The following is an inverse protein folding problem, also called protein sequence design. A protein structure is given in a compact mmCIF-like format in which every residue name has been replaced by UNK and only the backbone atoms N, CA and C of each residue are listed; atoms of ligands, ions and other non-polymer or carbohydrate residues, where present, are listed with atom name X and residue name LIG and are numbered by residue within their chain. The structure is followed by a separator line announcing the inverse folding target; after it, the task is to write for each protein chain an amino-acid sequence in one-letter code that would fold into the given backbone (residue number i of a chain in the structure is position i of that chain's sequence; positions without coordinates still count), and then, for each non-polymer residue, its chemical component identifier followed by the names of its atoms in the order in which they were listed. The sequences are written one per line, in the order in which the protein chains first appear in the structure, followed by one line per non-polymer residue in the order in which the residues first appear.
data_IF_696357064014
#
_entry.id   IF_696357064014
#
_cell.length_a   1.000
_cell.length_b   1.000
_cell.length_c   1.000
_cell.angle_alpha   90.00
_cell.angle_beta   90.00
_cell.angle_gamma   90.00
#
_symmetry.space_group_name_H-M   'P 1'
#
loop_
_entity.id
_entity.type
_entity.pdbx_description
1 polymer ?
#
# COMPACT_ATOMS: atom_id res chain seq x y z
N UNK A 1 -17.80 67.31 27.82
CA UNK A 1 -16.71 66.75 28.83
C UNK A 1 -15.78 65.44 28.12
N UNK A 2 -14.47 65.84 28.02
CA UNK A 2 -13.44 64.84 27.54
C UNK A 2 -12.68 63.51 28.15
N UNK A 3 -12.29 63.23 27.39
CA UNK A 3 -11.98 61.27 27.49
C UNK A 3 -11.22 61.52 28.91
N UNK A 4 -10.18 60.11 29.07
CA UNK A 4 -10.01 59.15 28.63
C UNK A 4 -10.57 57.88 29.71
N UNK A 5 -10.08 56.47 29.45
CA UNK A 5 -9.09 55.79 29.21
C UNK A 5 -9.42 54.20 28.76
N UNK A 6 -8.37 53.79 28.29
CA UNK A 6 -8.24 52.01 27.53
C UNK A 6 -8.55 50.99 28.37
N UNK A 7 -8.72 50.14 28.24
CA UNK A 7 -7.81 48.74 28.39
C UNK A 7 -8.82 47.73 28.20
N UNK A 8 -8.18 46.81 27.60
CA UNK A 8 -8.22 45.17 26.64
C UNK A 8 -9.19 44.19 27.29
N UNK A 9 -10.24 43.72 26.59
CA UNK A 9 -10.91 42.59 26.88
C UNK A 9 -10.64 41.64 25.90
N UNK A 10 -9.55 41.01 25.90
CA UNK A 10 -9.62 39.71 25.45
C UNK A 10 -10.02 38.66 25.53
N UNK A 11 -10.71 37.98 24.63
CA UNK A 11 -11.33 36.23 24.99
C UNK A 11 -11.79 35.98 23.80
N UNK A 12 -10.94 35.55 23.26
CA UNK A 12 -11.18 34.26 22.20
C UNK A 12 -11.85 33.27 22.42
N UNK A 13 -12.87 32.92 22.36
CA UNK A 13 -13.50 31.59 22.87
C UNK A 13 -13.05 30.61 21.76
N UNK A 14 -12.32 29.51 22.25
CA UNK A 14 -11.70 28.82 21.30
C UNK A 14 -12.82 27.46 21.28
N UNK A 15 -12.99 26.91 19.97
CA UNK A 15 -13.27 25.95 19.48
C UNK A 15 -13.03 24.88 20.57
N UNK A 16 -14.06 24.16 21.51
CA UNK A 16 -13.75 22.92 22.52
C UNK A 16 -13.68 21.71 21.58
N UNK A 17 -12.51 21.21 21.23
CA UNK A 17 -12.51 20.03 21.15
C UNK A 17 -12.73 18.86 21.84
N UNK A 18 -13.81 18.62 21.38
CA UNK A 18 -14.28 17.12 21.57
C UNK A 18 -13.66 15.86 21.76
N UNK A 19 -12.68 15.23 22.63
CA UNK A 19 -12.38 14.27 22.37
C UNK A 19 -12.97 13.02 22.69
N UNK A 20 -13.01 12.43 21.35
CA UNK A 20 -13.91 10.96 21.90
C UNK A 20 -13.18 9.61 21.62
N UNK A 21 -13.18 9.07 22.91
CA UNK A 21 -11.58 7.94 23.16
C UNK A 21 -12.87 6.92 22.84
N UNK A 22 -12.18 6.51 21.21
CA UNK A 22 -12.51 5.01 20.66
C UNK A 22 -12.02 3.89 21.33
N UNK A 23 -12.50 2.97 22.45
CA UNK A 23 -11.91 2.68 23.04
C UNK A 23 -12.28 0.75 22.10
N UNK A 24 -11.66 0.69 21.12
CA UNK A 24 -11.68 -0.48 20.56
C UNK A 24 -10.39 -0.77 19.92
N UNK A 25 -9.32 -1.43 21.00
CA UNK A 25 -8.01 -1.78 21.14
C UNK A 25 -7.90 -3.22 20.23
N UNK A 26 -7.93 -3.64 18.91
CA UNK A 26 -7.81 -4.78 18.42
C UNK A 26 -6.27 -4.99 18.94
N UNK A 27 -5.79 -6.08 19.50
CA UNK A 27 -4.16 -5.82 19.41
C UNK A 27 -3.66 -6.46 18.28
N UNK A 28 -3.44 -5.29 17.41
CA UNK A 28 -3.02 -5.29 16.17
C UNK A 28 -1.05 -4.46 16.66
N UNK A 29 -0.67 -4.64 16.00
CA UNK A 29 0.73 -4.49 15.31
C UNK A 29 1.45 -4.31 16.44
N UNK A 30 1.50 -4.72 17.73
CA UNK A 30 2.67 -4.42 18.33
C UNK A 30 3.69 -5.59 18.52
N UNK A 31 3.81 -5.98 17.38
CA UNK A 31 5.27 -6.58 17.28
C UNK A 31 6.71 -6.08 17.73
N UNK A 32 7.45 -6.23 18.98
CA UNK A 32 8.61 -5.89 19.47
C UNK A 32 9.71 -6.28 18.60
N UNK A 33 9.61 -6.39 16.91
CA UNK A 33 10.94 -6.93 16.11
C UNK A 33 11.63 -5.67 15.91
N UNK A 34 12.89 -6.02 16.04
CA UNK A 34 14.01 -5.24 16.18
C UNK A 34 13.81 -4.33 14.37
N UNK A 35 14.24 -2.88 14.28
CA UNK A 35 14.18 -2.35 13.07
C UNK A 35 14.70 -2.85 12.26
N UNK A 36 15.82 -4.21 11.99
CA UNK A 36 16.98 -4.74 11.09
C UNK A 36 15.88 -6.19 10.88
N UNK A 37 14.46 -6.42 11.33
CA UNK A 37 13.87 -7.59 10.59
C UNK A 37 12.44 -7.68 10.20
N UNK A 38 12.08 -6.31 9.61
CA UNK A 38 11.04 -5.67 9.52
C UNK A 38 10.92 -6.47 8.09
N UNK A 39 9.98 -7.30 7.31
CA UNK A 39 9.63 -7.66 6.17
C UNK A 39 8.19 -6.11 5.74
N UNK A 40 8.62 -5.54 5.28
CA UNK A 40 7.22 -4.42 4.78
C UNK A 40 7.28 -4.67 3.54
N UNK A 41 5.71 -5.77 2.95
CA UNK A 41 5.76 -5.71 1.42
C UNK A 41 4.40 -4.50 1.28
N UNK A 42 4.64 -4.15 0.16
CA UNK A 42 3.47 -3.46 -0.96
C UNK A 42 2.76 -4.94 -1.67
N UNK A 43 1.52 -4.77 -1.24
CA UNK A 43 0.47 -5.98 -1.51
C UNK A 43 -0.31 -5.11 -2.64
N UNK A 44 -0.86 -5.80 -3.30
CA UNK A 44 -1.78 -5.44 -4.37
C UNK A 44 -3.02 -7.06 -4.68
N UNK A 45 -4.15 -6.50 -4.90
CA UNK A 45 -5.15 -7.36 -4.65
C UNK A 45 -5.89 -7.63 -5.83
N UNK A 46 -6.11 -8.22 -6.77
CA UNK A 46 -7.66 -8.45 -7.61
C UNK A 46 -8.77 -8.88 -6.95
N UNK A 47 -10.01 -7.74 -6.70
CA UNK A 47 -10.85 -7.96 -6.69
C UNK A 47 -12.37 -8.26 -7.43
N UNK A 48 -12.46 -9.76 -7.87
CA UNK A 48 -13.36 -10.08 -8.76
C UNK A 48 -14.66 -10.13 -8.49
N UNK A 49 -15.83 -9.55 -9.33
CA UNK A 49 -17.44 -9.44 -8.91
C UNK A 49 -17.76 -10.66 -9.96
N UNK A 50 -18.82 -11.35 -9.09
CA UNK A 50 -18.59 -12.83 -10.32
C UNK A 50 -20.89 -12.29 -11.16
N UNK A 51 -20.67 -12.82 -12.21
CA UNK A 51 -21.80 -12.15 -13.03
C UNK A 51 -22.95 -12.82 -11.86
N UNK A 52 -24.48 -11.90 -12.64
CA UNK A 52 -25.35 -12.16 -11.69
C UNK A 52 -25.95 -12.03 -10.30
N UNK A 53 -24.94 -11.37 -9.43
CA UNK A 53 -25.15 -10.90 -8.62
C UNK A 53 -25.78 -9.68 -7.69
N UNK A 54 -26.45 -9.17 -8.76
CA UNK A 54 -27.14 -8.13 -8.21
C UNK A 54 -27.70 -8.01 -6.79
N UNK A 55 -27.41 -7.03 -5.76
CA UNK A 55 -27.62 -6.81 -4.54
C UNK A 55 -27.21 -7.76 -3.67
N UNK A 56 -26.29 -9.16 -4.29
CA UNK A 56 -25.80 -10.38 -2.99
C UNK A 56 -24.34 -9.71 -2.89
N UNK A 57 -24.06 -9.57 -1.72
CA UNK A 57 -22.80 -9.09 -1.27
C UNK A 57 -21.52 -10.51 -1.68
N UNK A 58 -22.38 -11.68 -1.75
CA UNK A 58 -21.15 -12.54 -1.84
C UNK A 58 -20.92 -13.08 -3.31
N UNK A 59 -21.14 -11.43 -3.85
CA UNK A 59 -20.79 -11.83 -5.65
C UNK A 59 -19.08 -10.94 -5.65
N UNK A 60 -18.89 -10.10 -4.43
CA UNK A 60 -17.83 -9.59 -4.76
C UNK A 60 -16.90 -10.58 -3.54
N UNK A 61 -15.78 -11.32 -4.65
CA UNK A 61 -14.96 -12.33 -4.14
C UNK A 61 -13.70 -11.71 -3.31
N UNK A 62 -13.27 -12.27 -2.58
CA UNK A 62 -11.88 -11.70 -2.05
C UNK A 62 -10.92 -12.92 -2.40
N UNK A 63 -10.88 -13.48 -3.67
CA UNK A 63 -10.53 -15.09 -4.18
C UNK A 63 -9.37 -14.46 -5.43
N UNK A 64 -9.75 -13.10 -5.83
CA UNK A 64 -8.65 -12.77 -6.92
C UNK A 64 -6.74 -12.67 -6.54
N UNK A 65 -6.20 -12.58 -7.73
CA UNK A 65 -4.86 -12.38 -7.80
C UNK A 65 -4.41 -11.97 -6.97
N UNK A 66 -2.82 -12.10 -5.97
CA UNK A 66 -2.50 -10.91 -5.19
C UNK A 66 -0.78 -11.25 -5.91
N UNK A 67 -0.15 -9.69 -5.76
CA UNK A 67 0.99 -9.23 -6.18
C UNK A 67 1.57 -8.60 -4.94
N UNK A 68 2.65 -8.95 -4.66
CA UNK A 68 3.73 -8.17 -3.80
C UNK A 68 4.84 -8.53 -3.98
N UNK A 69 5.30 -7.18 -4.35
CA UNK A 69 6.72 -6.85 -3.84
C UNK A 69 7.33 -6.43 -2.63
N UNK A 70 8.67 -6.45 -2.11
CA UNK A 70 9.68 -6.00 -1.10
C UNK A 70 9.81 -4.80 -1.17
N UNK A 71 9.54 -4.40 0.39
CA UNK A 71 9.66 -3.05 0.58
C UNK A 71 11.14 -2.27 0.38
N UNK A 72 12.19 -3.67 0.82
CA UNK A 72 12.84 -3.34 1.09
C UNK A 72 14.10 -3.34 -0.07
N UNK A 73 14.11 -3.71 -1.45
CA UNK A 73 14.46 -3.50 -2.71
C UNK A 73 13.38 -2.20 -3.29
N UNK A 74 12.63 -1.62 -2.68
CA UNK A 74 12.01 -0.47 -3.48
C UNK A 74 11.15 -0.02 -2.31
N UNK A 75 11.08 1.11 -2.05
CA UNK A 75 10.51 2.01 -1.06
C UNK A 75 8.75 2.37 -1.80
N UNK A 76 7.97 2.10 -0.63
CA UNK A 76 6.43 2.86 -0.67
C UNK A 76 6.48 4.10 -0.91
N UNK A 77 6.34 4.38 -2.46
CA UNK A 77 6.60 5.63 -2.60
C UNK A 77 5.19 5.78 -3.81
N UNK A 78 4.66 6.91 -3.99
CA UNK A 78 3.37 7.24 -4.95
C UNK A 78 4.12 6.83 -6.58
N UNK A 79 5.31 7.24 -6.57
CA UNK A 79 5.85 6.36 -7.83
C UNK A 79 5.97 4.65 -8.16
N UNK A 80 6.38 4.22 -6.99
CA UNK A 80 6.47 3.03 -6.80
C UNK A 80 4.99 2.13 -7.49
N UNK A 81 3.88 2.99 -6.80
CA UNK A 81 2.85 2.10 -6.59
C UNK A 81 2.03 2.59 -8.22
N UNK A 82 2.88 3.19 -8.42
CA UNK A 82 2.23 3.89 -10.29
C UNK A 82 3.03 2.19 -10.90
N UNK A 83 4.12 2.84 -10.96
CA UNK A 83 4.90 1.47 -11.70
C UNK A 83 4.47 0.01 -11.57
N UNK A 84 4.24 -0.23 -10.46
CA UNK A 84 3.44 -1.58 -10.20
C UNK A 84 2.02 -1.62 -10.48
N UNK A 85 1.31 -0.58 -10.95
CA UNK A 85 -0.06 -0.38 -11.48
C UNK A 85 0.26 -1.13 -13.09
N UNK A 86 0.99 -0.40 -13.48
CA UNK A 86 1.46 -0.82 -14.86
C UNK A 86 2.57 -2.50 -15.09
N UNK A 87 2.81 -2.54 -14.20
CA UNK A 87 3.21 -4.35 -13.79
C UNK A 87 1.92 -5.25 -13.59
N UNK A 88 0.75 -4.58 -13.31
CA UNK A 88 0.01 -5.17 -13.10
C UNK A 88 -0.91 -5.39 -13.73
N UNK A 89 -1.24 -4.07 -14.92
CA UNK A 89 -1.73 -4.62 -16.33
C UNK A 89 -0.75 -5.57 -17.14
N UNK A 90 0.23 -5.99 -17.14
CA UNK A 90 1.58 -6.72 -17.58
C UNK A 90 1.25 -8.56 -17.65
N UNK A 91 0.76 -8.55 -16.20
CA UNK A 91 0.47 -10.09 -15.14
C UNK A 91 -0.93 -10.68 -16.10
N UNK A 92 -0.26 -11.98 -16.62
CA UNK A 92 -1.49 -12.79 -17.04
C UNK A 92 -2.59 -13.12 -16.07
N UNK A 93 -2.29 -13.28 -15.26
CA UNK A 93 -2.84 -13.48 -13.44
C UNK A 93 -3.87 -12.39 -13.13
N UNK A 94 -3.58 -11.02 -13.82
CA UNK A 94 -4.71 -10.14 -13.63
C UNK A 94 -5.51 -10.01 -15.06
N UNK A 95 -4.83 -10.22 -16.21
CA UNK A 95 -5.32 -9.83 -17.46
C UNK A 95 -6.78 -10.09 -17.50
N UNK A 96 -7.77 -11.19 -16.61
CA UNK A 96 -9.26 -10.84 -16.25
C UNK A 96 -9.68 -9.67 -16.03
N UNK A 97 -9.27 -9.26 -15.10
CA UNK A 97 -9.43 -7.94 -13.99
C UNK A 97 -9.27 -6.59 -14.76
N UNK A 98 -7.89 -6.74 -15.37
CA UNK A 98 -7.44 -5.34 -15.97
C UNK A 98 -7.83 -5.61 -17.11
N UNK A 99 -7.65 -6.38 -17.85
CA UNK A 99 -8.36 -5.94 -19.49
C UNK A 99 -9.24 -6.18 -20.24
N UNK A 100 -10.15 -5.79 -21.31
CA UNK A 100 -11.28 -6.49 -21.71
C UNK A 100 -11.17 -6.39 -23.13
N UNK A 101 -12.07 -7.22 -23.57
CA UNK A 101 -12.41 -7.18 -25.31
C UNK A 101 -11.08 -7.72 -25.83
N UNK A 102 -11.49 -8.45 -27.22
CA UNK A 102 -10.43 -8.88 -28.41
C UNK A 102 -9.23 -8.11 -28.09
N UNK A 103 -9.35 -6.93 -28.32
CA UNK A 103 -7.79 -6.14 -28.30
C UNK A 103 -7.28 -6.08 -27.18
N UNK A 104 -7.47 -6.94 -26.20
CA UNK A 104 -6.60 -6.73 -24.87
C UNK A 104 -6.65 -5.44 -24.01
N UNK A 105 -6.99 -4.47 -24.45
CA UNK A 105 -6.97 -3.56 -23.90
C UNK A 105 -7.71 -3.40 -22.62
N UNK A 106 -6.87 -1.79 -21.66
CA UNK A 106 -7.40 -1.89 -20.28
C UNK A 106 -8.64 -1.27 -20.25
N UNK A 107 -9.32 -1.71 -19.15
CA UNK A 107 -10.54 -1.76 -18.56
C UNK A 107 -10.71 -0.18 -18.62
N UNK A 108 -11.99 0.56 -19.35
CA UNK A 108 -12.28 1.76 -19.13
C UNK A 108 -12.35 2.43 -17.67
N UNK A 109 -12.79 1.58 -17.02
CA UNK A 109 -12.91 1.77 -15.40
C UNK A 109 -12.33 1.00 -14.38
N UNK A 110 -11.19 2.10 -13.97
CA UNK A 110 -10.33 1.76 -12.81
C UNK A 110 -10.97 2.23 -11.31
N UNK A 111 -10.71 0.89 -10.51
CA UNK A 111 -11.21 1.44 -8.97
C UNK A 111 -10.08 0.86 -8.08
N UNK A 112 -9.51 1.63 -7.37
CA UNK A 112 -8.28 1.52 -6.40
C UNK A 112 -9.43 1.64 -5.40
N UNK A 113 -9.19 0.98 -4.08
CA UNK A 113 -9.15 0.79 -2.71
C UNK A 113 -8.02 0.65 -2.06
N UNK A 114 -7.20 2.14 -1.29
CA UNK A 114 -6.04 1.98 -0.85
C UNK A 114 -6.27 2.08 0.89
N UNK A 115 -5.56 1.69 1.59
CA UNK A 115 -5.25 2.02 2.68
C UNK A 115 -5.34 3.20 3.23
N UNK A 116 -4.84 3.89 2.92
CA UNK A 116 -4.81 6.11 2.69
C UNK A 116 -3.47 6.54 3.52
N UNK A 117 -2.59 5.69 3.82
CA UNK A 117 -0.69 6.13 3.74
C UNK A 117 -1.03 7.52 2.86
N UNK A 118 0.52 8.23 2.90
CA UNK A 118 0.63 9.40 2.69
C UNK A 118 1.10 9.15 0.92
N UNK A 119 1.43 8.25 0.54
CA UNK A 119 1.34 7.59 -0.95
C UNK A 119 0.69 7.12 -1.84
N UNK A 120 -0.31 7.00 -1.44
CA UNK A 120 -1.62 6.29 -1.73
C UNK A 120 -2.83 6.81 -1.52
N UNK A 121 -3.15 7.93 -0.74
CA UNK A 121 -4.30 8.82 -0.09
C UNK A 121 -4.03 9.58 -1.14
N UNK A 122 -6.11 9.58 -1.79
CA UNK A 122 -6.03 10.96 -3.21
C UNK A 122 -5.65 12.20 -2.51
N UNK A 123 -5.80 12.35 -1.55
CA UNK A 123 -5.47 13.84 -0.89
C UNK A 123 -4.65 14.60 -1.33
N UNK A 124 -3.32 13.41 -1.70
CA UNK A 124 -2.35 14.25 -1.76
C UNK A 124 -2.11 14.68 -3.08
N UNK A 125 -1.08 15.77 -3.60
CA UNK A 125 -1.00 15.85 -5.53
C UNK A 125 -0.26 14.91 -5.61
N UNK A 126 0.86 14.19 -5.12
CA UNK A 126 1.92 13.72 -5.92
C UNK A 126 0.65 12.05 -6.50
N UNK A 127 -0.02 11.32 -5.87
CA UNK A 127 -1.24 10.71 -5.55
C UNK A 127 -2.08 11.43 -7.24
N UNK A 128 -2.75 12.36 -6.89
CA UNK A 128 -3.38 12.79 -7.70
C UNK A 128 -2.41 12.85 -9.17
N UNK A 129 -1.82 13.38 -9.39
CA UNK A 129 -0.68 13.38 -10.52
C UNK A 129 -0.10 12.26 -11.54
N UNK A 130 -0.33 10.68 -10.26
CA UNK A 130 -0.11 9.91 -11.11
C UNK A 130 -1.25 9.33 -11.45
N UNK A 131 -2.85 9.43 -10.64
CA UNK A 131 -3.76 9.52 -10.94
C UNK A 131 -4.22 9.44 -12.48
N UNK A 132 -3.39 11.02 -12.93
CA UNK A 132 -4.09 11.80 -14.27
C UNK A 132 -3.14 11.55 -15.59
N UNK A 133 -2.01 10.69 -14.67
CA UNK A 133 -0.83 9.82 -15.78
C UNK A 133 -1.61 8.27 -16.63
N UNK A 134 -1.59 7.85 -15.25
CA UNK A 134 -2.68 6.74 -15.72
C UNK A 134 -4.31 7.06 -16.44
N UNK A 135 -5.19 7.71 -15.93
CA UNK A 135 -5.99 8.24 -16.67
C UNK A 135 -5.91 8.45 -18.33
N UNK A 136 -4.68 9.30 -18.92
CA UNK A 136 -4.81 9.78 -19.84
C UNK A 136 -4.25 8.71 -20.48
N UNK A 137 -2.87 8.20 -19.95
CA UNK A 137 -2.12 7.19 -20.59
C UNK A 137 -3.08 5.96 -21.40
N UNK A 138 -3.46 5.50 -20.83
CA UNK A 138 -4.61 4.48 -20.98
C UNK A 138 -6.01 4.91 -21.42
N UNK A 139 -6.51 5.83 -21.55
CA UNK A 139 -7.82 6.11 -22.31
C UNK A 139 -8.93 6.01 -21.30
N UNK A 140 -8.78 6.14 -20.14
CA UNK A 140 -9.75 5.29 -19.29
C UNK A 140 -10.97 6.46 -19.19
N UNK A 141 -12.25 5.72 -19.11
CA UNK A 141 -13.42 6.84 -18.93
C UNK A 141 -13.74 6.63 -17.21
N UNK A 142 -12.93 6.33 -16.86
CA UNK A 142 -12.75 6.81 -15.28
C UNK A 142 -11.79 6.15 -14.05
N UNK A 143 -11.61 6.88 -13.18
CA UNK A 143 -10.47 6.33 -12.55
C UNK A 143 -11.03 6.98 -10.65
N UNK A 144 -11.30 6.18 -10.11
CA UNK A 144 -11.59 6.42 -8.89
C UNK A 144 -10.45 6.04 -7.80
N UNK A 145 -10.08 6.82 -6.73
CA UNK A 145 -9.17 6.22 -5.76
C UNK A 145 -9.61 6.12 -5.04
N UNK A 146 -10.13 5.37 -3.96
CA UNK A 146 -11.20 5.41 -2.78
C UNK A 146 -9.96 4.79 -1.50
N UNK A 147 -10.34 5.62 -0.29
CA UNK A 147 -10.02 5.47 0.94
C UNK A 147 -10.59 5.67 2.11
N UNK A 148 -10.27 4.66 3.08
CA UNK A 148 -11.46 4.04 4.14
C UNK A 148 -11.45 5.70 5.28
N UNK A 149 -12.54 6.42 5.92
CA UNK A 149 -11.76 7.23 6.59
C UNK A 149 -11.18 6.74 7.76
N UNK A 150 -10.19 7.63 8.54
CA UNK A 150 -9.79 6.72 9.88
C UNK A 150 -10.80 6.65 10.97
N UNK A 151 -10.47 5.25 11.44
CA UNK A 151 -12.03 4.76 12.34
C UNK A 151 -12.97 3.78 12.07
N UNK A 152 -12.77 3.53 10.41
CA UNK A 152 -13.20 2.45 9.70
C UNK A 152 -12.28 1.07 9.12
N UNK A 153 -11.18 1.20 10.18
CA UNK A 153 -10.18 -0.29 9.66
C UNK A 153 -10.80 -1.62 9.56
N UNK A 154 -11.57 -1.79 10.33
CA UNK A 154 -12.60 -2.92 11.10
C UNK A 154 -13.43 -3.43 9.52
N UNK A 155 -14.10 -1.95 8.80
CA UNK A 155 -14.31 -2.54 7.20
C UNK A 155 -13.68 -2.36 6.19
N UNK A 156 -12.27 -2.08 6.37
CA UNK A 156 -11.34 -1.37 5.43
C UNK A 156 -11.23 -3.38 4.44
N UNK A 157 -11.84 -3.11 3.29
CA UNK A 157 -10.97 -4.33 2.11
C UNK A 157 -10.05 -4.54 2.04
N UNK A 158 -9.50 -3.47 2.05
CA UNK A 158 -8.03 -3.83 2.21
C UNK A 158 -7.41 -4.44 3.35
N UNK A 159 -7.52 -4.28 4.46
CA UNK A 159 -6.96 -4.74 5.64
C UNK A 159 -7.39 -6.79 5.72
N UNK A 160 -8.86 -6.55 5.60
CA UNK A 160 -9.69 -7.71 5.61
C UNK A 160 -8.98 -8.70 4.21
N UNK A 161 -8.34 -8.36 3.00
CA UNK A 161 -7.96 -8.90 1.84
C UNK A 161 -6.62 -9.55 2.61
N UNK A 162 -5.79 -8.42 3.22
CA UNK A 162 -4.70 -8.74 4.25
C UNK A 162 -4.37 -9.54 5.65
N UNK A 163 -5.61 -9.53 5.98
CA UNK A 163 -5.92 -10.83 7.34
C UNK A 163 -5.00 -11.97 6.91
N UNK A 164 -5.83 -13.12 5.96
CA UNK A 164 -5.02 -14.17 5.35
C UNK A 164 -3.56 -14.08 5.24
N UNK A 165 -3.09 -13.44 4.65
CA UNK A 165 -1.58 -13.36 4.39
C UNK A 165 -1.04 -12.81 5.29
N UNK A 166 -0.75 -12.14 6.22
CA UNK A 166 -0.63 -11.59 7.34
C UNK A 166 -0.60 -13.26 8.33
N UNK A 167 -1.66 -13.94 8.69
CA UNK A 167 -1.80 -14.84 9.33
C UNK A 167 -0.37 -15.94 8.80
N UNK A 168 -0.53 -15.98 6.92
CA UNK A 168 0.35 -17.35 6.61
C UNK A 168 1.60 -16.76 7.29
N UNK A 169 1.97 -15.42 6.89
CA UNK A 169 3.41 -14.66 7.08
C UNK A 169 3.86 -14.79 8.34
N UNK A 170 2.53 -15.23 9.54
CA UNK A 170 3.58 -14.41 10.81
C UNK A 170 4.24 -15.71 10.83
N UNK A 171 4.83 -15.31 11.98
CA UNK A 171 5.79 -16.45 12.29
C UNK A 171 7.10 -16.99 11.40
N UNK A 172 6.66 -16.62 10.24
CA UNK A 172 7.62 -16.50 9.20
C UNK A 172 9.39 -15.83 9.53
N UNK A 173 10.20 -16.95 9.72
CA UNK A 173 11.97 -16.61 9.79
C UNK A 173 12.15 -16.22 8.94
N UNK A 174 12.41 -15.29 7.85
CA UNK A 174 13.42 -14.96 6.68
C UNK A 174 14.45 -15.28 6.99
N UNK A 175 15.26 -16.50 6.55
CA UNK A 175 17.05 -16.41 6.82
C UNK A 175 17.63 -15.09 6.36
N UNK A 176 18.16 -13.90 7.01
CA UNK A 176 18.28 -13.11 6.25
C UNK A 176 20.00 -12.93 6.22
N UNK A 177 20.64 -13.15 5.25
CA UNK A 177 22.12 -12.80 4.82
C UNK A 177 22.14 -11.45 4.85
N UNK A 178 22.15 -11.09 5.37
CA UNK A 178 23.21 -9.60 5.45
C UNK A 178 24.42 -9.27 4.97
N UNK A 179 25.08 -9.66 4.57
CA UNK A 179 26.51 -9.51 3.67
C UNK A 179 26.80 -10.55 2.85
N UNK A 180 26.10 -11.95 2.62
CA UNK A 180 26.14 -13.51 2.64
C UNK A 180 27.67 -14.02 3.48
N UNK A 181 26.69 -15.25 3.34
CA UNK A 181 27.28 -16.77 3.81
C UNK A 181 28.93 -16.24 4.05
N UNK A 182 29.37 -15.55 2.89
CA UNK A 182 30.63 -15.65 2.85
C UNK A 182 31.62 -14.73 3.72
N UNK A 183 30.53 -13.70 3.87
CA UNK A 183 30.67 -12.38 5.17
C UNK A 183 30.49 -12.48 6.43
N UNK A 184 31.63 -12.36 7.35
CA UNK A 184 31.51 -12.12 9.03
C UNK A 184 30.51 -10.47 9.09
N UNK A 185 29.74 -10.50 10.11
CA UNK A 185 28.95 -9.34 11.06
C UNK A 185 30.05 -7.90 10.67
N UNK A 186 31.23 -8.26 10.62
CA UNK A 186 32.11 -6.81 10.32
C UNK A 186 32.32 -6.35 8.46
N UNK A 187 32.14 -7.26 7.76
CA UNK A 187 32.01 -7.41 6.52
C UNK A 187 33.17 -7.78 5.91
N UNK A 188 34.05 -8.77 6.56
CA UNK A 188 34.92 -9.15 5.89
C UNK A 188 34.77 -11.02 5.87
N UNK A 189 35.65 -10.64 4.83
CA UNK A 189 35.41 -12.58 3.66
C UNK A 189 35.64 -13.90 5.04
N UNK A 190 35.16 -14.44 4.60
CA UNK A 190 34.94 -15.92 5.30
C UNK A 190 35.57 -16.82 4.48
N UNK A 191 34.87 -16.91 3.26
CA UNK A 191 34.82 -17.35 2.14
C UNK A 191 35.24 -16.82 0.99
N UNK A 192 36.88 -16.99 0.66
CA UNK A 192 37.11 -15.97 -0.93
C UNK A 192 36.50 -16.32 -2.21
N UNK A 193 36.34 -18.05 -2.13
CA UNK A 193 36.46 -18.67 -3.25
C UNK A 193 34.58 -18.44 -3.48
N UNK A 194 33.94 -18.01 -2.52
CA UNK A 194 32.29 -17.87 -2.65
C UNK A 194 32.45 -16.39 -3.46
N UNK A 195 33.27 -15.52 -2.70
CA UNK A 195 32.95 -13.95 -2.73
C UNK A 195 33.39 -13.86 -4.40
N UNK A 196 34.86 -14.67 -4.65
CA UNK A 196 35.24 -14.73 -5.80
C UNK A 196 34.36 -14.95 -6.78
N UNK A 197 33.86 -16.02 -6.87
CA UNK A 197 32.30 -16.48 -7.68
C UNK A 197 31.20 -15.45 -7.86
N UNK A 198 30.98 -15.02 -6.81
CA UNK A 198 29.79 -14.03 -6.86
C UNK A 198 30.13 -12.61 -7.94
N UNK A 199 31.78 -11.87 -7.57
CA UNK A 199 31.97 -10.90 -8.11
C UNK A 199 32.50 -11.25 -9.71
N UNK A 200 32.26 -12.87 -10.16
CA UNK A 200 32.56 -13.13 -11.73
C UNK A 200 31.60 -13.21 -12.01
N UNK A 201 30.13 -13.48 -11.72
CA UNK A 201 28.98 -13.84 -12.37
C UNK A 201 28.05 -12.38 -12.52
N UNK A 202 28.41 -12.67 -14.18
CA UNK A 202 27.46 -11.52 -14.79
C UNK A 202 25.83 -11.55 -14.17
N UNK A 203 26.15 -10.27 -13.67
CA UNK A 203 24.38 -10.18 -13.90
C UNK A 203 23.80 -9.86 -14.76
N UNK A 204 22.27 -10.87 -14.97
CA UNK A 204 21.75 -11.04 -15.87
C UNK A 204 20.35 -10.20 -16.09
#
# INVERSE_FOLDING_TARGET
MSCPDWCNCGKQTEPSLMHVEYRVSLPDHDWVVAEKHKLIPSVYAGIQIHPNGFVNRECVSYSGPTYIRSGKHSSSTALSHAIDFEKLLNLKEFAEITRCGLDQLVKPIVIFTVDGGPDENPRYQKVIQIAIHHFVNHNLDGLFVATHAPGRSAFNRVERKMAPLSKELSGLILPHDHFGTHLVNSGRTIDDELEEKILNTPVK
#
